data_IF_644179907606
#
_entry.id   IF_644179907606
#
_cell.length_a   1.000
_cell.length_b   1.000
_cell.length_c   1.000
_cell.angle_alpha   90.00
_cell.angle_beta   90.00
_cell.angle_gamma   90.00
#
_symmetry.space_group_name_H-M   'P 1'
#
loop_
_entity.id
_entity.type
_entity.pdbx_description
1 polymer ?
#
# COMPACT_ATOMS: atom_id res chain seq x y z
N UNK A 1 -7.52 -24.75 -31.01
CA UNK A 1 -7.99 -23.74 -30.01
C UNK A 1 -7.70 -22.62 -29.53
N UNK A 2 -8.66 -22.00 -29.30
CA UNK A 2 -8.30 -20.73 -29.75
C UNK A 2 -8.61 -19.89 -27.63
N UNK A 3 -6.83 -19.66 -27.69
CA UNK A 3 -6.89 -19.56 -26.13
C UNK A 3 -7.00 -17.94 -26.19
N UNK A 4 -8.14 -17.28 -25.32
CA UNK A 4 -8.46 -15.81 -25.61
C UNK A 4 -7.81 -15.08 -24.16
N UNK A 5 -7.71 -14.25 -24.77
CA UNK A 5 -6.32 -12.78 -24.48
C UNK A 5 -6.87 -12.91 -22.47
N UNK A 6 -6.28 -13.50 -21.67
CA UNK A 6 -6.53 -13.07 -20.29
C UNK A 6 -5.45 -11.87 -20.02
N UNK A 7 -6.55 -10.64 -20.37
CA UNK A 7 -5.67 -9.21 -19.94
C UNK A 7 -4.78 -9.27 -18.40
N UNK A 8 -5.51 -10.11 -17.27
CA UNK A 8 -5.41 -10.23 -15.99
C UNK A 8 -4.56 -11.56 -15.76
N UNK A 9 -4.01 -11.32 -15.78
CA UNK A 9 -2.66 -13.02 -15.20
C UNK A 9 -1.48 -12.44 -14.02
N UNK A 10 -2.24 -13.57 -12.66
CA UNK A 10 -1.19 -13.25 -11.81
C UNK A 10 0.27 -13.29 -11.63
N UNK A 11 0.96 -13.16 -10.84
CA UNK A 11 2.68 -13.14 -10.72
C UNK A 11 2.63 -14.59 -11.06
N UNK A 12 1.43 -15.44 -9.92
CA UNK A 12 1.92 -17.04 -9.48
C UNK A 12 1.52 -17.72 -11.44
N UNK A 13 0.26 -17.80 -11.90
CA UNK A 13 0.17 -18.10 -12.93
C UNK A 13 1.21 -17.15 -14.18
N UNK A 14 1.75 -16.52 -14.23
CA UNK A 14 2.59 -16.04 -15.20
C UNK A 14 4.10 -16.92 -14.43
N UNK A 15 4.46 -17.62 -13.38
CA UNK A 15 5.68 -17.96 -13.26
C UNK A 15 5.40 -19.52 -13.85
N UNK A 16 4.37 -20.11 -13.45
CA UNK A 16 4.37 -21.38 -14.07
C UNK A 16 3.99 -21.53 -15.41
N UNK A 17 3.74 -20.44 -16.18
CA UNK A 17 3.63 -20.48 -17.80
C UNK A 17 5.40 -20.49 -18.39
N UNK A 18 6.23 -19.59 -17.40
CA UNK A 18 7.24 -19.66 -17.68
C UNK A 18 8.13 -20.80 -17.39
N UNK A 19 7.23 -21.63 -16.45
CA UNK A 19 8.42 -23.20 -15.86
C UNK A 19 7.87 -23.94 -17.25
N UNK A 20 6.73 -23.84 -17.91
CA UNK A 20 6.22 -24.73 -18.73
C UNK A 20 6.87 -24.31 -20.19
N UNK A 21 6.94 -23.02 -20.34
CA UNK A 21 7.17 -22.67 -21.84
C UNK A 21 8.69 -21.55 -21.68
N UNK A 22 9.69 -22.20 -22.73
CA UNK A 22 11.19 -21.88 -22.44
C UNK A 22 11.60 -20.33 -22.81
N UNK A 23 10.13 -19.67 -23.87
CA UNK A 23 10.43 -18.56 -24.07
C UNK A 23 9.61 -17.64 -23.72
N UNK A 24 9.84 -16.08 -23.52
CA UNK A 24 8.93 -15.24 -23.04
C UNK A 24 7.80 -15.13 -24.22
N UNK A 25 8.16 -15.18 -25.63
CA UNK A 25 7.24 -14.73 -26.41
C UNK A 25 6.09 -16.02 -26.44
N UNK A 26 6.55 -17.41 -26.64
CA UNK A 26 5.08 -18.20 -26.51
C UNK A 26 4.39 -17.90 -24.92
N UNK A 27 5.18 -17.02 -24.12
CA UNK A 27 4.21 -16.83 -22.88
C UNK A 27 3.07 -15.36 -23.36
N UNK A 28 4.21 -14.80 -24.17
CA UNK A 28 3.48 -13.34 -24.37
C UNK A 28 1.82 -13.72 -25.57
N UNK A 29 2.31 -14.74 -26.39
CA UNK A 29 1.34 -15.05 -27.24
C UNK A 29 0.08 -15.81 -26.82
N UNK A 30 0.54 -16.71 -25.57
CA UNK A 30 -0.75 -17.36 -24.72
C UNK A 30 -1.48 -16.37 -24.26
N UNK A 31 -0.62 -15.57 -23.29
CA UNK A 31 -1.46 -14.34 -22.59
C UNK A 31 -2.43 -13.74 -23.61
N UNK A 32 -2.03 -13.21 -24.94
CA UNK A 32 -2.31 -12.14 -25.99
C UNK A 32 -1.88 -10.62 -25.52
N UNK A 33 -0.39 -10.55 -24.69
CA UNK A 33 0.26 -9.48 -24.92
C UNK A 33 1.28 -9.44 -25.39
N UNK A 34 1.68 -8.01 -25.32
CA UNK A 34 3.21 -7.66 -26.25
C UNK A 34 4.10 -8.17 -25.05
N UNK A 35 5.07 -8.94 -25.48
CA UNK A 35 6.30 -9.21 -24.85
C UNK A 35 7.19 -8.82 -23.93
N UNK A 36 6.97 -7.11 -24.30
CA UNK A 36 7.40 -6.23 -23.24
C UNK A 36 7.04 -6.43 -21.74
N UNK A 37 6.11 -6.51 -22.06
CA UNK A 37 4.90 -6.62 -20.56
C UNK A 37 5.51 -7.55 -19.85
N UNK A 38 5.99 -9.04 -20.22
CA UNK A 38 6.43 -10.09 -19.81
C UNK A 38 8.20 -9.77 -19.33
N UNK A 39 8.54 -9.58 -19.89
CA UNK A 39 9.49 -9.42 -19.77
C UNK A 39 10.13 -8.65 -18.19
N UNK A 40 9.33 -6.84 -18.76
CA UNK A 40 9.55 -6.24 -17.24
C UNK A 40 8.65 -7.13 -16.35
N UNK A 41 8.06 -7.93 -16.24
CA UNK A 41 7.38 -8.66 -14.85
C UNK A 41 8.61 -9.84 -14.51
N UNK A 42 9.39 -10.29 -15.60
CA UNK A 42 10.21 -11.65 -15.34
C UNK A 42 11.43 -10.89 -14.90
N UNK A 43 11.32 -9.35 -14.79
CA UNK A 43 12.98 -8.79 -14.01
C UNK A 43 12.02 -8.60 -12.20
N UNK A 44 10.80 -8.20 -12.12
CA UNK A 44 10.50 -8.59 -10.52
C UNK A 44 10.54 -9.95 -10.24
N UNK A 45 10.01 -10.80 -11.22
CA UNK A 45 10.33 -11.80 -10.39
C UNK A 45 11.84 -12.42 -10.01
N UNK A 46 12.78 -11.83 -10.70
CA UNK A 46 14.11 -12.45 -10.83
C UNK A 46 14.50 -11.80 -9.22
N UNK A 47 14.02 -10.73 -8.50
CA UNK A 47 13.86 -10.46 -7.37
C UNK A 47 13.62 -11.33 -6.65
N UNK A 48 12.55 -12.02 -6.77
CA UNK A 48 11.69 -13.07 -6.17
C UNK A 48 12.29 -14.34 -6.05
N UNK A 49 13.07 -14.45 -6.73
CA UNK A 49 14.15 -16.01 -6.79
C UNK A 49 13.90 -16.70 -7.79
N UNK A 50 13.18 -16.01 -8.83
CA UNK A 50 12.54 -16.65 -10.52
C UNK A 50 14.02 -16.70 -11.64
N UNK A 51 14.58 -17.41 -11.62
CA UNK A 51 15.49 -17.51 -12.73
C UNK A 51 16.30 -18.96 -12.58
N UNK A 52 15.18 -19.44 -13.98
CA UNK A 52 15.94 -20.83 -14.74
C UNK A 52 17.03 -21.26 -14.97
N UNK A 53 17.87 -20.45 -15.44
CA UNK A 53 18.99 -20.73 -15.81
C UNK A 53 20.23 -20.74 -14.46
N UNK A 54 19.75 -20.43 -13.72
CA UNK A 54 20.58 -20.59 -12.12
C UNK A 54 20.17 -21.71 -11.58
N UNK A 55 18.98 -22.65 -11.82
CA UNK A 55 18.43 -23.60 -10.73
C UNK A 55 17.85 -22.85 -10.04
N UNK A 56 16.74 -21.40 -10.14
CA UNK A 56 16.03 -20.82 -8.95
C UNK A 56 14.92 -20.84 -9.60
N UNK A 57 14.28 -22.17 -9.36
CA UNK A 57 12.85 -22.19 -9.51
C UNK A 57 11.48 -21.96 -8.87
N UNK A 58 11.81 -21.80 -7.20
CA UNK A 58 10.53 -21.31 -6.66
C UNK A 58 11.61 -20.03 -5.85
N UNK A 59 9.83 -19.45 -5.69
CA UNK A 59 9.95 -17.98 -5.37
C UNK A 59 9.55 -17.92 -3.79
N UNK A 60 9.61 -16.51 -3.72
CA UNK A 60 8.91 -15.88 -2.13
C UNK A 60 8.00 -15.97 -2.69
N UNK A 61 6.72 -15.74 -1.51
CA UNK A 61 6.00 -14.92 -1.25
C UNK A 61 5.76 -13.49 -1.69
N UNK A 62 4.64 -12.72 -2.41
CA UNK A 62 4.44 -11.45 -2.36
C UNK A 62 4.62 -10.91 -1.03
N UNK A 63 5.61 -9.86 -0.76
CA UNK A 63 5.76 -8.93 0.65
C UNK A 63 7.13 -9.17 0.82
N UNK A 64 7.67 -10.69 0.52
CA UNK A 64 8.85 -11.03 0.28
C UNK A 64 9.93 -10.64 -0.49
N UNK A 65 11.45 -10.62 -0.39
CA UNK A 65 12.18 -10.51 -1.45
C UNK A 65 13.80 -11.95 -0.95
N UNK A 66 13.86 -12.07 -2.23
CA UNK A 66 15.20 -13.09 -1.46
C UNK A 66 16.34 -12.55 -0.96
N UNK A 67 16.98 -12.81 0.06
CA UNK A 67 18.13 -12.45 0.64
C UNK A 67 19.07 -13.31 0.37
N UNK A 68 18.85 -14.74 0.50
CA UNK A 68 19.80 -15.63 -0.15
C UNK A 68 19.83 -16.75 -0.47
N UNK A 69 20.01 -17.33 -1.28
CA UNK A 69 19.73 -18.71 -2.04
C UNK A 69 21.16 -19.69 -2.11
N UNK A 70 21.07 -20.63 -1.53
CA UNK A 70 22.44 -21.74 -1.04
C UNK A 70 21.59 -23.45 -1.88
N UNK A 71 22.37 -23.41 -2.64
CA UNK A 71 22.14 -24.56 -3.36
C UNK A 71 23.36 -25.86 -2.94
N UNK A 72 22.89 -27.53 -3.01
CA UNK A 72 23.81 -28.25 -2.48
C UNK A 72 23.47 -28.94 -3.44
N UNK A 73 24.67 -29.69 -3.79
CA UNK A 73 24.80 -30.34 -5.45
C UNK A 73 25.47 -31.81 -5.09
N UNK A 74 25.11 -32.54 -5.61
CA UNK A 74 25.37 -34.28 -5.32
C UNK A 74 26.66 -34.53 -5.95
N UNK A 75 27.19 -35.68 -5.50
CA UNK A 75 28.72 -35.92 -5.86
C UNK A 75 29.05 -35.85 -8.05
N UNK A 76 28.04 -36.23 -8.44
CA UNK A 76 27.77 -35.80 -9.91
C UNK A 76 27.20 -34.46 -10.25
N UNK A 77 27.75 -33.66 -9.32
CA UNK A 77 26.96 -32.05 -9.67
C UNK A 77 25.63 -31.65 -9.94
N UNK A 78 24.66 -32.77 -9.84
CA UNK A 78 23.35 -32.77 -9.61
C UNK A 78 23.03 -31.36 -8.44
N UNK A 79 21.78 -30.77 -8.74
CA UNK A 79 21.18 -30.12 -7.78
C UNK A 79 20.76 -30.75 -7.03
N UNK A 80 20.83 -31.45 -5.12
CA UNK A 80 20.19 -32.24 -4.67
C UNK A 80 19.82 -31.48 -3.14
N UNK A 81 19.81 -29.84 -3.19
CA UNK A 81 18.69 -29.27 -2.58
C UNK A 81 18.75 -27.68 -2.51
N UNK A 82 18.04 -27.03 -2.17
CA UNK A 82 17.78 -25.61 -2.04
C UNK A 82 17.41 -24.65 -0.85
N UNK A 83 17.99 -24.31 -0.20
CA UNK A 83 17.80 -23.36 0.74
C UNK A 83 17.16 -22.24 0.44
N UNK A 84 16.00 -21.37 0.30
CA UNK A 84 15.54 -20.03 -0.12
C UNK A 84 15.16 -19.34 1.19
N UNK A 85 15.90 -17.89 1.32
CA UNK A 85 15.92 -17.05 2.84
C UNK A 85 15.28 -16.22 2.54
N UNK A 86 14.23 -15.45 2.70
CA UNK A 86 13.16 -14.77 2.91
C UNK A 86 13.40 -13.37 3.40
N UNK A 87 12.92 -12.25 2.90
CA UNK A 87 13.51 -11.37 3.99
C UNK A 87 12.10 -10.05 3.66
N UNK A 88 11.65 -9.54 4.46
CA UNK A 88 10.73 -8.38 3.99
C UNK A 88 11.41 -7.45 3.14
N UNK A 89 10.30 -7.10 2.06
CA UNK A 89 10.55 -5.62 0.68
C UNK A 89 10.20 -4.87 1.26
N UNK A 90 11.55 -4.03 1.84
CA UNK A 90 11.08 -2.71 2.56
C UNK A 90 10.87 -2.13 1.49
N UNK A 91 11.35 -2.21 0.23
CA UNK A 91 10.94 -0.96 -1.20
C UNK A 91 9.27 -1.68 -1.10
N UNK A 92 8.59 -2.31 -1.58
CA UNK A 92 7.36 -2.81 -1.84
C UNK A 92 6.64 -2.30 -0.59
N UNK A 93 6.72 -2.49 0.96
CA UNK A 93 6.76 -2.30 1.97
C UNK A 93 5.99 -0.70 2.07
N UNK A 94 7.18 0.21 1.68
CA UNK A 94 7.09 1.44 1.76
C UNK A 94 6.50 1.98 0.82
N UNK A 95 6.42 1.39 -0.82
CA UNK A 95 5.68 1.88 -1.99
C UNK A 95 4.24 0.99 -1.50
N UNK A 96 3.99 0.59 -0.45
CA UNK A 96 2.22 0.62 -0.03
C UNK A 96 1.77 1.50 0.56
N UNK A 97 2.68 1.85 1.84
CA UNK A 97 2.12 2.84 2.75
C UNK A 97 2.42 4.11 2.01
N UNK A 98 3.29 4.21 0.87
CA UNK A 98 2.91 5.49 0.22
C UNK A 98 1.70 5.78 -0.68
N UNK A 99 1.46 4.68 -0.83
CA UNK A 99 -0.04 4.33 -2.03
C UNK A 99 -0.99 4.97 -1.18
N UNK A 100 -1.05 4.13 0.35
CA UNK A 100 -2.24 4.00 1.59
C UNK A 100 -1.96 5.21 1.76
N UNK A 101 -1.05 6.22 2.24
CA UNK A 101 -1.13 7.26 2.88
C UNK A 101 -1.59 8.22 1.89
N UNK A 102 -1.49 8.57 0.41
CA UNK A 102 -1.93 8.89 -1.22
C UNK A 102 -3.57 9.21 -0.97
N UNK A 103 -3.92 8.14 -0.89
CA UNK A 103 -5.08 7.58 -1.18
C UNK A 103 -5.97 8.23 0.18
N UNK A 104 -5.91 8.20 1.26
CA UNK A 104 -6.18 8.52 2.47
C UNK A 104 -6.76 10.18 1.97
N UNK A 105 -5.32 10.77 1.74
CA UNK A 105 -5.40 12.03 2.00
C UNK A 105 -6.75 12.07 0.70
N UNK A 106 -6.90 11.61 -0.22
CA UNK A 106 -7.81 11.68 -1.42
C UNK A 106 -9.37 12.39 -1.09
N UNK A 107 -9.52 11.02 -0.19
CA UNK A 107 -10.73 11.02 0.47
C UNK A 107 -11.16 13.22 1.14
N UNK A 108 -10.39 13.38 1.67
CA UNK A 108 -10.50 14.63 2.77
C UNK A 108 -9.40 15.75 1.42
N UNK A 109 -9.26 15.33 0.37
CA UNK A 109 -8.95 16.58 -0.29
C UNK A 109 -9.93 17.24 -0.95
N UNK A 110 -9.77 18.76 -0.57
CA UNK A 110 -11.04 19.52 -1.12
C UNK A 110 -12.09 20.30 0.22
N UNK A 111 -12.24 19.16 1.21
CA UNK A 111 -12.80 19.70 2.37
C UNK A 111 -12.38 21.05 3.28
N UNK A 112 -11.32 21.54 2.95
CA UNK A 112 -10.81 22.59 3.72
C UNK A 112 -10.09 23.64 3.19
N UNK A 113 -10.62 24.61 2.94
CA UNK A 113 -9.79 25.57 2.51
C UNK A 113 -8.20 26.06 2.52
N UNK A 114 -7.51 26.05 2.09
CA UNK A 114 -6.19 26.39 2.51
C UNK A 114 -6.14 27.74 3.27
N UNK A 115 -5.58 27.60 4.51
CA UNK A 115 -5.04 28.47 5.08
C UNK A 115 -4.06 29.27 4.95
N UNK A 116 -3.62 30.84 5.14
CA UNK A 116 -2.69 31.39 4.17
C UNK A 116 -1.51 31.36 5.67
N UNK A 117 -0.35 31.31 5.20
CA UNK A 117 0.94 30.50 6.19
C UNK A 117 0.71 32.08 6.71
N UNK A 118 0.96 31.82 8.51
CA UNK A 118 1.23 32.64 9.37
C UNK A 118 2.28 33.72 9.22
N UNK A 119 1.91 35.31 9.20
CA UNK A 119 2.93 36.38 9.19
C UNK A 119 3.69 36.82 10.32
N UNK A 120 3.09 36.02 11.06
CA UNK A 120 3.49 37.31 12.59
C UNK A 120 5.22 35.74 13.18
N UNK A 121 5.79 36.09 13.94
CA UNK A 121 6.87 36.16 14.52
C UNK A 121 6.45 34.98 15.93
N UNK A 122 6.35 33.70 15.85
CA UNK A 122 6.33 32.91 16.66
C UNK A 122 6.63 33.38 18.38
N UNK A 123 5.67 33.25 19.51
CA UNK A 123 6.49 33.21 20.31
C UNK A 123 7.14 32.07 21.01
N UNK A 124 7.96 31.87 21.92
CA UNK A 124 9.18 30.84 21.99
C UNK A 124 8.08 30.20 23.41
N UNK A 125 8.26 29.03 23.28
CA UNK A 125 7.57 28.01 23.61
C UNK A 125 6.23 28.16 24.13
N UNK A 126 5.40 28.56 23.38
CA UNK A 126 3.92 28.34 23.05
C UNK A 126 3.92 26.98 21.99
N UNK A 127 2.78 26.33 22.52
CA UNK A 127 2.08 24.93 22.19
C UNK A 127 0.45 25.00 22.08
N UNK A 128 -0.21 24.73 20.90
CA UNK A 128 -1.30 24.99 20.75
C UNK A 128 -1.94 23.03 20.79
N UNK A 129 -2.52 22.69 21.55
CA UNK A 129 -3.01 21.87 21.82
C UNK A 129 -4.78 21.87 21.32
N UNK A 130 -5.22 20.88 20.69
CA UNK A 130 -6.52 20.80 20.25
C UNK A 130 -7.17 19.11 20.76
N UNK A 131 -7.57 19.42 22.26
CA UNK A 131 -8.56 18.39 22.66
C UNK A 131 -9.39 17.52 21.83
N UNK A 132 -9.48 16.48 21.50
CA UNK A 132 -10.97 16.21 21.12
C UNK A 132 -11.01 15.01 22.18
N UNK A 133 -12.26 15.86 22.56
CA UNK A 133 -13.06 14.79 23.53
C UNK A 133 -13.77 13.52 23.05
N UNK A 134 -14.59 13.10 23.66
CA UNK A 134 -16.13 12.37 23.17
C UNK A 134 -16.71 12.84 22.62
N UNK A 135 -17.20 12.49 21.13
CA UNK A 135 -17.93 13.24 20.22
C UNK A 135 -19.05 12.67 20.02
N UNK A 136 -19.28 11.10 20.95
CA UNK A 136 -20.19 10.43 21.10
C UNK A 136 -20.63 10.18 19.54
N UNK A 137 -19.93 9.81 18.44
CA UNK A 137 -20.35 9.35 17.41
C UNK A 137 -20.67 8.31 16.99
N UNK A 138 -21.69 7.79 16.76
CA UNK A 138 -22.87 6.59 16.96
C UNK A 138 -24.11 6.50 17.73
N UNK A 139 -24.16 7.69 18.77
CA UNK A 139 -25.06 7.62 19.53
C UNK A 139 -26.41 8.42 18.60
N UNK A 140 -27.50 8.01 18.98
CA UNK A 140 -28.78 8.48 18.30
C UNK A 140 -29.71 8.91 19.50
N UNK A 141 -30.13 10.26 19.71
CA UNK A 141 -30.49 10.52 21.06
C UNK A 141 -32.04 11.24 20.18
N UNK A 142 -33.35 10.83 20.76
CA UNK A 142 -34.77 10.67 20.38
C UNK A 142 -35.19 12.25 20.92
N UNK A 143 -35.39 13.93 21.09
CA UNK A 143 -35.09 14.71 21.83
C UNK A 143 -36.78 14.30 22.15
N UNK A 144 -37.54 13.94 22.08
CA UNK A 144 -39.28 14.03 22.62
C UNK A 144 -38.85 12.76 24.05
N UNK A 145 -37.74 11.75 23.92
CA UNK A 145 -37.68 10.55 25.34
C UNK A 145 -36.49 12.09 25.96
N UNK A 146 -35.39 12.36 25.30
CA UNK A 146 -34.36 12.65 25.96
C UNK A 146 -33.63 14.11 26.21
N UNK A 147 -35.01 14.83 25.98
CA UNK A 147 -34.69 16.46 26.10
C UNK A 147 -33.98 17.08 25.12
N UNK A 148 -32.97 16.30 23.96
CA UNK A 148 -32.29 17.15 22.80
C UNK A 148 -32.16 15.90 21.92
N UNK A 149 -32.34 16.01 20.82
CA UNK A 149 -32.37 15.40 19.82
C UNK A 149 -30.51 14.84 19.62
N UNK A 150 -30.09 13.98 19.09
CA UNK A 150 -28.42 13.61 18.54
C UNK A 150 -28.54 12.59 16.98
N UNK A 151 -27.28 13.05 17.07
CA UNK A 151 -27.50 11.95 15.71
C UNK A 151 -25.45 12.12 14.96
N UNK A 152 -25.29 11.30 14.52
CA UNK A 152 -23.91 11.39 13.82
C UNK A 152 -23.58 13.29 12.74
N UNK A 153 -24.47 13.52 12.51
CA UNK A 153 -24.50 14.67 11.94
C UNK A 153 -24.95 15.75 12.64
N UNK A 154 -24.82 15.84 14.01
CA UNK A 154 -24.67 16.86 15.03
C UNK A 154 -23.79 16.79 15.61
N UNK A 155 -22.75 15.02 15.90
CA UNK A 155 -21.72 14.84 16.33
C UNK A 155 -20.96 15.59 15.40
N UNK A 156 -20.64 15.24 14.37
CA UNK A 156 -19.55 16.48 12.89
C UNK A 156 -19.63 17.65 13.23
N UNK A 157 -20.76 18.70 13.42
CA UNK A 157 -21.09 19.50 13.24
C UNK A 157 -20.81 20.24 14.71
N UNK A 158 -20.66 19.90 16.02
CA UNK A 158 -20.55 20.24 16.91
C UNK A 158 -18.55 19.83 17.08
N UNK A 159 -18.09 18.98 16.84
CA UNK A 159 -16.59 18.40 16.51
C UNK A 159 -16.05 19.45 15.37
N UNK A 160 -16.48 19.91 14.56
CA UNK A 160 -15.65 20.54 13.61
C UNK A 160 -16.41 22.33 14.35
N UNK A 161 -17.26 22.76 14.87
CA UNK A 161 -16.95 23.98 15.46
C UNK A 161 -16.00 24.28 16.52
N UNK A 162 -16.19 22.86 17.33
CA UNK A 162 -14.95 23.12 18.50
C UNK A 162 -13.49 23.13 17.72
N UNK A 163 -13.24 22.99 16.72
CA UNK A 163 -11.74 22.92 16.34
C UNK A 163 -11.93 24.02 16.05
N UNK A 164 -12.57 24.42 15.02
CA UNK A 164 -12.56 25.61 14.10
C UNK A 164 -12.63 27.18 15.16
N UNK A 165 -13.17 27.21 16.67
CA UNK A 165 -13.05 27.55 17.49
C UNK A 165 -12.25 27.84 18.48
N UNK A 166 -11.10 26.51 18.66
CA UNK A 166 -9.71 26.44 18.88
C UNK A 166 -9.15 26.94 18.22
N UNK A 167 -8.75 26.84 16.66
CA UNK A 167 -7.65 27.51 15.71
C UNK A 167 -7.90 29.00 16.09
N UNK A 168 -9.15 29.66 15.68
CA UNK A 168 -9.25 30.53 15.60
C UNK A 168 -9.04 31.62 17.17
N UNK A 169 -8.87 30.58 17.90
CA UNK A 169 -8.33 31.10 19.55
C UNK A 169 -6.93 31.05 20.15
N UNK A 170 -6.15 30.14 19.16
CA UNK A 170 -5.04 30.00 19.21
C UNK A 170 -3.95 31.19 19.28
N UNK A 171 -2.99 31.00 20.58
CA UNK A 171 -1.99 32.12 20.47
C UNK A 171 -1.26 31.46 19.06
N UNK A 172 -0.18 32.93 18.53
CA UNK A 172 0.61 32.47 17.63
C UNK A 172 1.35 31.61 17.87
N UNK A 173 1.46 29.85 17.62
CA UNK A 173 1.95 29.10 17.85
C UNK A 173 2.65 27.93 16.33
N UNK A 174 4.01 27.62 16.90
CA UNK A 174 4.14 26.80 15.54
C UNK A 174 3.11 25.48 15.21
N UNK A 175 3.86 25.74 13.92
CA UNK A 175 2.89 24.73 13.01
C UNK A 175 3.68 23.53 12.67
#
# INVERSE_FOLDING_TARGET
MAIKPKAACTDEELIELLKKHVTVRKVADVLGVHHSSITRRKAVLVKRGFSPPHHMMHTVPQGYAVKGISSYFDRDGNLAGQWVKSREDAEQQEALMRAFVAALGEDVRGHAAPVPRPQKRWAPGSTSAYLIGDAHFGLYAWGAETGNDFNTDIADQDLRAAIDRGVARRPPGHA
#
